data_IF_969686377296
#
_entry.id   IF_969686377296
#
_cell.length_a   1.000
_cell.length_b   1.000
_cell.length_c   1.000
_cell.angle_alpha   90.00
_cell.angle_beta   90.00
_cell.angle_gamma   90.00
#
_symmetry.space_group_name_H-M   'P 1'
#
loop_
_entity.id
_entity.type
_entity.pdbx_description
1 polymer ?
#
# COMPACT_ATOMS: atom_id res chain seq x y z
N UNK A 1 7.88 -6.32 7.40
CA UNK A 1 6.61 -6.13 7.75
C UNK A 1 6.16 -7.57 8.30
N UNK A 2 7.17 -8.34 8.31
CA UNK A 2 7.14 -9.71 9.40
C UNK A 2 7.22 -9.67 10.57
N UNK A 3 8.64 -8.55 11.51
CA UNK A 3 8.82 -8.20 12.26
C UNK A 3 7.09 -7.64 13.07
N UNK A 4 6.79 -6.61 12.39
CA UNK A 4 5.58 -5.71 12.83
C UNK A 4 4.36 -6.86 13.00
N UNK A 5 4.25 -7.86 12.47
CA UNK A 5 3.47 -9.13 12.47
C UNK A 5 3.83 -10.10 13.91
N UNK A 6 5.15 -10.29 13.68
CA UNK A 6 5.24 -11.58 14.97
C UNK A 6 5.68 -10.11 16.15
N UNK A 7 5.69 -9.27 16.40
CA UNK A 7 5.72 -8.29 17.44
C UNK A 7 4.13 -8.05 18.24
N UNK A 8 3.04 -7.66 17.10
CA UNK A 8 1.98 -8.19 17.59
C UNK A 8 1.97 -9.63 18.02
N UNK A 9 1.77 -10.70 17.60
CA UNK A 9 1.80 -11.98 17.65
C UNK A 9 2.01 -12.14 19.23
N UNK A 10 3.21 -11.60 19.42
CA UNK A 10 4.12 -11.74 20.83
C UNK A 10 3.52 -10.99 21.50
N UNK A 11 2.81 -9.97 21.31
CA UNK A 11 2.16 -9.15 22.30
C UNK A 11 0.79 -9.47 23.03
N UNK A 12 -0.09 -10.07 21.85
CA UNK A 12 -0.91 -11.05 21.99
C UNK A 12 -0.59 -12.09 23.11
N UNK A 13 -0.21 -12.71 22.81
CA UNK A 13 0.77 -13.95 23.69
C UNK A 13 0.62 -13.99 24.89
N UNK A 14 1.73 -12.44 24.88
CA UNK A 14 1.56 -11.71 26.72
C UNK A 14 0.39 -11.55 26.98
N UNK A 15 -0.67 -10.70 26.25
CA UNK A 15 -1.66 -10.29 26.85
C UNK A 15 -2.47 -11.54 27.24
N UNK A 16 -2.76 -12.17 26.54
CA UNK A 16 -3.61 -13.43 26.95
C UNK A 16 -3.56 -14.14 28.17
N UNK A 17 -2.28 -13.70 28.88
CA UNK A 17 -1.78 -13.86 30.32
C UNK A 17 -2.06 -13.14 31.06
N UNK A 18 -2.89 -11.76 30.92
CA UNK A 18 -2.94 -10.98 31.93
C UNK A 18 -4.79 -9.99 31.49
N UNK A 19 -5.42 -10.34 32.45
CA UNK A 19 -6.52 -10.39 32.31
C UNK A 19 -7.23 -9.17 31.65
N UNK A 20 -7.09 -8.95 30.67
CA UNK A 20 -6.88 -7.43 29.45
C UNK A 20 -8.18 -8.01 28.24
N UNK A 21 -9.46 -8.26 28.43
CA UNK A 21 -10.62 -8.35 27.39
C UNK A 21 -10.08 -7.94 25.94
N UNK A 22 -10.39 -6.37 25.88
CA UNK A 22 -10.52 -5.46 24.69
C UNK A 22 -9.51 -4.89 24.17
N UNK A 23 -8.25 -5.38 24.97
CA UNK A 23 -7.29 -5.42 24.24
C UNK A 23 -6.58 -6.49 23.66
N UNK A 24 -6.75 -7.68 24.11
CA UNK A 24 -6.74 -8.73 23.44
C UNK A 24 -7.83 -9.00 22.09
N UNK A 25 -8.87 -8.62 21.93
CA UNK A 25 -9.37 -8.41 20.99
C UNK A 25 -9.32 -7.25 19.68
N UNK A 26 -8.84 -6.23 20.19
CA UNK A 26 -8.28 -5.87 18.98
C UNK A 26 -6.83 -6.20 18.43
N UNK A 27 -6.31 -6.55 19.20
CA UNK A 27 -5.00 -7.24 18.68
C UNK A 27 -4.72 -7.99 17.73
N UNK A 28 -6.13 -9.23 18.48
CA UNK A 28 -6.30 -10.19 17.63
C UNK A 28 -7.04 -9.60 16.32
N UNK A 29 -7.86 -8.76 16.24
CA UNK A 29 -8.56 -8.40 15.11
C UNK A 29 -7.45 -7.45 14.21
N UNK A 30 -6.77 -7.18 15.07
CA UNK A 30 -6.07 -6.78 13.76
C UNK A 30 -5.01 -7.30 13.08
N UNK A 31 -3.73 -8.45 13.94
CA UNK A 31 -3.90 -9.50 13.67
C UNK A 31 -4.32 -10.42 12.19
N UNK A 32 -5.66 -10.52 12.08
CA UNK A 32 -6.71 -10.96 11.15
C UNK A 32 -6.63 -10.54 9.91
N UNK A 33 -7.14 -9.00 10.62
CA UNK A 33 -7.22 -7.99 9.51
C UNK A 33 -5.66 -8.15 8.42
N UNK A 34 -4.52 -7.75 8.76
CA UNK A 34 -3.41 -8.23 8.35
C UNK A 34 -3.04 -9.36 7.33
N UNK A 35 -3.17 -10.16 8.08
CA UNK A 35 -3.41 -11.79 7.77
C UNK A 35 -4.17 -12.26 6.25
N UNK A 36 -5.21 -11.07 6.15
CA UNK A 36 -6.63 -11.46 5.15
C UNK A 36 -5.73 -10.37 4.27
N UNK A 37 -5.33 -9.53 4.49
CA UNK A 37 -4.99 -8.52 3.29
C UNK A 37 -3.70 -9.20 2.61
N UNK A 38 -3.77 -8.12 1.30
CA UNK A 38 -3.07 -8.60 -0.19
C UNK A 38 -1.62 -8.20 0.66
N UNK A 39 -0.42 -9.64 0.62
CA UNK A 39 0.93 -9.43 1.41
C UNK A 39 1.64 -8.41 0.91
N UNK A 40 1.86 -8.18 -0.53
CA UNK A 40 1.96 -7.58 -1.50
C UNK A 40 1.85 -5.75 -1.34
N UNK A 41 1.24 -5.78 -0.80
CA UNK A 41 0.54 -4.04 -0.76
C UNK A 41 0.76 -4.00 0.72
N UNK A 42 0.81 -4.58 1.66
CA UNK A 42 1.28 -4.69 3.40
C UNK A 42 2.72 -3.58 3.03
N UNK A 43 4.10 -4.71 2.38
CA UNK A 43 5.09 -4.11 2.56
C UNK A 43 5.64 -3.00 1.40
N UNK A 44 4.75 -3.02 0.65
CA UNK A 44 4.58 -1.20 -0.21
C UNK A 44 4.03 -0.24 0.18
N UNK A 45 2.59 -0.36 1.74
CA UNK A 45 2.44 0.54 1.80
C UNK A 45 3.38 1.03 3.31
N UNK A 46 3.72 -0.07 4.36
CA UNK A 46 4.66 -0.49 5.23
C UNK A 46 6.04 0.88 4.41
N UNK A 47 6.46 0.25 3.30
CA UNK A 47 7.62 1.41 2.81
C UNK A 47 7.19 2.97 2.28
N UNK A 48 5.74 3.24 2.09
CA UNK A 48 5.73 4.38 1.76
C UNK A 48 5.24 5.14 3.12
N UNK A 49 5.08 4.42 3.93
CA UNK A 49 5.12 5.30 5.50
C UNK A 49 6.29 5.62 5.38
N UNK A 50 7.14 4.49 5.49
CA UNK A 50 8.86 5.30 6.19
C UNK A 50 9.60 6.25 4.91
N UNK A 51 9.43 6.27 4.04
CA UNK A 51 10.05 7.10 2.98
C UNK A 51 8.93 8.58 2.80
N UNK A 52 7.50 8.56 3.13
CA UNK A 52 6.70 9.47 3.10
C UNK A 52 6.93 10.56 4.34
N UNK A 53 7.61 9.68 5.28
CA UNK A 53 7.96 11.05 6.62
C UNK A 53 8.76 12.14 6.13
N UNK A 54 9.81 11.74 5.27
CA UNK A 54 10.36 13.03 5.11
C UNK A 54 10.71 13.51 3.85
N UNK A 55 9.74 13.59 2.91
CA UNK A 55 9.15 13.80 1.86
C UNK A 55 8.22 14.97 1.22
N UNK A 56 8.03 15.65 0.60
CA UNK A 56 7.25 16.77 0.11
C UNK A 56 6.01 16.06 -0.42
N UNK A 57 4.12 16.38 -0.31
CA UNK A 57 3.41 16.17 -0.79
C UNK A 57 3.88 15.71 -2.58
N UNK A 58 4.44 16.39 -3.42
CA UNK A 58 4.88 16.06 -4.07
C UNK A 58 5.55 14.77 -4.93
N UNK A 59 6.70 15.18 -4.22
CA UNK A 59 7.49 13.59 -3.67
C UNK A 59 6.53 12.47 -3.88
N UNK A 60 5.40 12.40 -2.81
CA UNK A 60 4.57 11.41 -2.28
C UNK A 60 4.06 11.19 -3.49
N UNK A 61 3.17 12.01 -4.30
CA UNK A 61 2.38 12.04 -5.38
C UNK A 61 2.84 11.18 -6.25
N UNK A 62 4.47 11.44 -6.46
CA UNK A 62 4.86 11.06 -7.89
C UNK A 62 5.33 9.36 -7.31
N UNK A 63 5.37 9.51 -6.64
CA UNK A 63 5.97 7.98 -6.19
C UNK A 63 5.00 6.97 -5.82
N UNK A 64 3.29 7.55 -5.53
CA UNK A 64 2.44 6.77 -5.17
C UNK A 64 1.02 6.75 -6.49
N UNK A 65 1.89 7.69 -7.85
CA UNK A 65 1.49 7.44 -8.80
C UNK A 65 2.31 6.15 -9.55
N UNK A 66 3.53 6.26 -9.89
CA UNK A 66 4.04 5.28 -10.30
C UNK A 66 3.81 3.56 -9.73
N UNK A 67 3.72 3.56 -8.34
CA UNK A 67 3.23 2.60 -7.49
C UNK A 67 1.91 1.94 -8.18
N UNK A 68 0.43 2.98 -8.72
CA UNK A 68 -0.44 2.87 -9.12
C UNK A 68 -0.07 2.40 -10.27
N UNK A 69 0.58 2.80 -11.37
CA UNK A 69 1.17 2.83 -12.56
C UNK A 69 1.21 0.97 -12.83
N UNK A 70 2.06 0.77 -11.85
CA UNK A 70 2.93 -0.96 -11.93
C UNK A 70 2.19 -1.71 -11.14
N UNK A 71 1.16 -1.24 -10.55
CA UNK A 71 -0.04 -2.16 -9.77
C UNK A 71 -1.01 -2.74 -11.02
N UNK A 72 -1.25 -1.70 -11.87
CA UNK A 72 -2.40 -1.87 -12.65
C UNK A 72 -0.94 -2.51 -14.03
N UNK A 73 -0.52 -2.36 -14.53
CA UNK A 73 0.56 -3.06 -15.03
C UNK A 73 0.13 -4.34 -14.58
N UNK A 74 0.42 -5.22 -13.52
CA UNK A 74 0.26 -6.24 -12.97
C UNK A 74 1.23 -7.29 -13.30
N UNK A 75 2.61 -6.79 -13.61
CA UNK A 75 3.97 -7.50 -13.90
C UNK A 75 4.35 -8.28 -13.45
N UNK A 76 4.34 -8.41 -11.99
CA UNK A 76 4.75 -8.68 -10.59
C UNK A 76 3.46 -9.85 -10.03
N UNK A 77 2.23 -9.33 -10.13
CA UNK A 77 1.00 -9.94 -9.80
C UNK A 77 -0.10 -9.09 -9.96
N UNK A 78 -0.72 -10.08 -10.28
CA UNK A 78 -2.12 -9.62 -10.98
C UNK A 78 -3.53 -9.55 -9.58
N UNK A 79 -3.12 -9.41 -8.48
CA UNK A 79 -3.62 -9.17 -7.33
C UNK A 79 -4.50 -8.46 -7.29
N UNK A 80 -4.05 -6.93 -7.68
CA UNK A 80 -5.64 -6.06 -7.98
C UNK A 80 -6.28 -6.55 -8.06
N UNK A 81 -6.88 -6.99 -9.57
CA UNK A 81 -7.98 -7.67 -10.25
C UNK A 81 -8.53 -8.84 -9.35
N UNK A 82 -7.65 -9.65 -8.81
CA UNK A 82 -8.15 -10.50 -7.92
C UNK A 82 -8.87 -9.95 -6.95
N UNK A 83 -8.41 -9.03 -6.42
CA UNK A 83 -9.17 -8.48 -5.19
C UNK A 83 -10.72 -7.68 -5.63
N UNK A 84 -10.47 -6.97 -6.66
CA UNK A 84 -11.69 -6.21 -7.36
C UNK A 84 -12.55 -7.56 -7.31
N UNK A 85 -11.90 -8.84 -7.63
CA UNK A 85 -12.89 -10.41 -8.84
C UNK A 85 -13.53 -10.48 -7.65
N UNK A 86 -12.94 -11.18 -5.99
CA UNK A 86 -13.37 -11.56 -4.49
C UNK A 86 -13.98 -10.28 -3.58
N UNK A 87 -14.04 -9.27 -4.07
CA UNK A 87 -15.05 -7.92 -3.60
C UNK A 87 -15.84 -7.76 -4.11
N UNK A 88 -16.37 -7.34 -5.76
CA UNK A 88 -16.73 -6.88 -6.53
C UNK A 88 -17.81 -7.45 -6.88
N UNK A 89 -17.04 -8.26 -8.39
CA UNK A 89 -17.91 -9.53 -8.97
C UNK A 89 -18.25 -10.55 -8.91
N UNK A 90 -17.23 -11.55 -7.64
CA UNK A 90 -18.19 -12.96 -7.13
C UNK A 90 -18.54 -13.18 -5.97
N UNK A 91 -18.18 -11.55 -5.05
CA UNK A 91 -18.32 -12.01 -4.08
C UNK A 91 -18.07 -12.88 -2.92
N UNK A 92 -17.09 -13.71 -3.21
CA UNK A 92 -17.08 -14.68 -2.49
C UNK A 92 -16.21 -14.20 -1.17
N UNK A 93 -15.68 -12.90 -1.24
CA UNK A 93 -14.53 -11.96 0.26
C UNK A 93 -13.60 -13.52 0.55
N UNK A 94 -12.69 -13.97 -1.15
CA UNK A 94 -11.82 -15.05 -0.67
C UNK A 94 -11.19 -14.68 -1.39
N UNK A 95 -10.08 -13.41 -1.54
CA UNK A 95 -8.94 -13.58 -2.78
C UNK A 95 -7.83 -14.59 -2.78
N UNK A 96 -7.54 -14.87 -3.88
CA UNK A 96 -6.09 -16.08 -3.75
C UNK A 96 -5.04 -14.69 -4.59
N UNK A 97 -4.51 -14.39 -3.31
CA UNK A 97 -3.31 -13.90 -3.49
C UNK A 97 -2.01 -14.71 -4.09
N UNK A 98 -1.23 -13.83 -4.79
CA UNK A 98 0.02 -14.11 -5.38
C UNK A 98 1.10 -13.22 -5.60
N UNK A 99 2.27 -13.09 -4.88
CA UNK A 99 2.46 -14.28 -3.58
C UNK A 99 1.38 -14.04 -2.20
N UNK A 100 1.06 -15.49 -2.20
CA UNK A 100 -0.02 -15.68 -0.77
C UNK A 100 0.64 -15.09 0.48
N UNK A 101 1.80 -15.39 0.70
CA UNK A 101 2.58 -15.44 2.02
C UNK A 101 3.99 -13.72 1.76
N UNK A 102 3.60 -13.39 3.11
CA UNK A 102 4.84 -12.26 3.19
C UNK A 102 6.11 -12.43 2.89
N UNK A 103 6.58 -13.72 3.36
CA UNK A 103 8.04 -14.70 3.18
C UNK A 103 8.41 -14.69 1.63
N UNK A 104 7.08 -15.05 1.10
CA UNK A 104 7.58 -15.01 -0.64
C UNK A 104 7.87 -14.06 -1.43
N UNK A 105 7.79 -12.99 -0.94
CA UNK A 105 7.86 -11.74 -1.20
C UNK A 105 9.32 -10.90 -0.90
N UNK A 106 10.66 -11.05 -2.08
CA UNK A 106 11.40 -10.47 -2.24
C UNK A 106 11.72 -8.85 -2.08
N UNK A 107 12.79 -8.15 -1.50
CA UNK A 107 13.29 -6.96 -1.89
C UNK A 107 12.81 -6.10 -3.27
N UNK A 108 14.19 -7.05 -4.45
CA UNK A 108 13.38 -6.98 -5.39
C UNK A 108 11.84 -6.89 -6.17
N UNK A 109 10.90 -7.83 -5.93
CA UNK A 109 9.88 -7.55 -5.69
C UNK A 109 9.23 -6.45 -5.36
N UNK A 110 9.28 -6.14 -4.31
CA UNK A 110 8.45 -4.41 -3.81
C UNK A 110 9.46 -3.46 -4.52
N UNK A 111 10.83 -3.26 -4.79
CA UNK A 111 11.64 -2.41 -5.75
C UNK A 111 11.00 -2.34 -7.01
N UNK A 112 11.21 -3.24 -7.39
CA UNK A 112 9.99 -3.11 -9.49
C UNK A 112 8.60 -2.09 -8.44
N UNK A 113 7.95 -2.02 -7.95
CA UNK A 113 6.82 -0.82 -7.93
C UNK A 113 7.50 0.51 -7.48
N UNK A 114 8.32 0.71 -7.24
CA UNK A 114 9.08 1.75 -7.36
C UNK A 114 10.22 2.23 -8.46
N UNK A 115 10.35 1.16 -8.78
CA UNK A 115 11.43 1.57 -10.04
C UNK A 115 10.76 2.29 -11.36
N UNK A 116 11.54 3.55 -11.71
CA UNK A 116 10.83 4.51 -12.77
C UNK A 116 10.13 3.73 -13.54
N UNK A 117 8.88 3.91 -14.68
CA UNK A 117 8.14 3.73 -15.40
C UNK A 117 8.92 3.64 -17.21
N UNK A 118 8.43 2.25 -18.11
CA UNK A 118 9.07 2.02 -19.21
C UNK A 118 9.25 3.45 -19.44
N UNK A 119 10.36 4.35 -20.35
CA UNK A 119 10.19 5.70 -21.13
C UNK A 119 9.69 5.42 -22.45
N UNK A 120 9.70 4.10 -22.75
CA UNK A 120 9.25 3.73 -24.28
C UNK A 120 8.01 3.66 -24.15
N UNK A 121 7.07 3.22 -23.21
CA UNK A 121 5.84 2.95 -23.10
C UNK A 121 4.78 4.16 -23.50
N UNK A 122 3.93 4.11 -24.63
CA UNK A 122 2.77 5.52 -24.65
C UNK A 122 2.23 5.51 -23.86
N UNK A 123 1.18 4.45 -23.07
CA UNK A 123 0.89 4.26 -21.89
C UNK A 123 1.47 4.53 -20.28
N UNK A 124 2.68 4.27 -20.11
CA UNK A 124 3.09 4.22 -18.79
C UNK A 124 4.29 5.31 -18.80
N UNK A 125 3.60 6.81 -18.69
CA UNK A 125 4.82 8.09 -18.70
C UNK A 125 4.89 8.50 -17.06
N UNK A 126 6.21 8.67 -16.77
CA UNK A 126 6.29 9.46 -15.64
C UNK A 126 5.45 10.99 -15.36
N UNK A 127 4.57 10.88 -14.01
CA UNK A 127 3.68 11.77 -13.71
C UNK A 127 4.50 13.19 -13.92
N UNK A 128 4.06 14.17 -14.42
CA UNK A 128 4.32 15.35 -14.41
C UNK A 128 3.20 16.49 -14.03
N UNK A 129 3.64 17.64 -12.69
CA UNK A 129 3.17 18.35 -12.17
C UNK A 129 2.34 18.95 -13.01
N UNK A 130 1.02 19.67 -13.49
CA UNK A 130 0.86 20.66 -14.16
C UNK A 130 1.25 21.83 -13.30
N UNK A 131 2.66 22.61 -14.56
CA UNK A 131 2.71 23.77 -14.04
C UNK A 131 1.81 24.24 -14.21
N UNK A 132 1.88 25.18 -12.81
CA UNK A 132 0.74 26.31 -12.16
C UNK A 132 1.04 27.68 -13.36
N UNK A 133 -0.08 27.47 -13.70
CA UNK A 133 -0.08 28.61 -14.48
C UNK A 133 0.03 29.84 -13.66
N UNK A 134 0.74 31.04 -13.68
CA UNK A 134 0.51 32.27 -12.71
C UNK A 134 -0.78 32.44 -12.78
N UNK A 135 -1.86 32.31 -11.47
CA UNK A 135 -3.34 32.51 -11.41
C UNK A 135 -2.72 34.50 -11.17
N UNK A 136 -3.19 35.20 -11.89
CA UNK A 136 -3.38 36.58 -11.97
C UNK A 136 -3.46 36.84 -10.33
N UNK A 137 -2.49 37.33 -9.32
CA UNK A 137 -3.10 37.53 -7.80
C UNK A 137 -4.12 38.91 -7.97
N UNK A 138 -5.48 38.67 -8.20
CA UNK A 138 -6.44 39.22 -8.29
C UNK A 138 -7.46 38.94 -6.81
N UNK A 139 -7.00 38.67 -5.70
CA UNK A 139 -8.62 38.23 -4.76
C UNK A 139 -8.50 39.60 -4.05
N UNK A 140 -8.81 40.98 -4.10
CA UNK A 140 -8.95 41.70 -3.34
C UNK A 140 -10.46 41.62 -3.31
N UNK A 141 -10.48 40.99 -1.62
CA UNK A 141 -12.20 41.22 -1.12
C UNK A 141 -12.03 42.08 -0.15
N UNK A 142 -13.41 42.87 -1.16
CA UNK A 142 -13.43 43.69 -0.21
C UNK A 142 -14.15 43.48 1.15
N UNK A 143 -14.13 44.32 1.93
CA UNK A 143 -14.52 44.01 3.49
C UNK A 143 -15.71 44.69 3.66
#
# INVERSE_FOLDING_TARGET
MEEILSDLEEELAKANTREAGDHNEWLAATIQSLKKALPMSLKITLRLFREGQVQGIGECLFREYRISCRVKQGKISKDFREGCRATLSNMDKKPKWKPSKLELITDHMVEHYFSKLDGDDKEWKEFKFPTRSKFPVFANSKL
#
